data_IF_775472103207
#
_entry.id   IF_775472103207
#
_cell.length_a   1.000
_cell.length_b   1.000
_cell.length_c   1.000
_cell.angle_alpha   90.00
_cell.angle_beta   90.00
_cell.angle_gamma   90.00
#
_symmetry.space_group_name_H-M   'P 1'
#
loop_
_entity.id
_entity.type
_entity.pdbx_description
1 polymer ?
#
# COMPACT_ATOMS: atom_id res chain seq x y z
N UNK A 1 8.89 -8.28 4.42
CA UNK A 1 9.66 -9.66 4.65
C UNK A 1 9.38 -10.45 4.70
N UNK A 2 10.47 -11.76 4.10
CA UNK A 2 9.23 -13.25 4.68
C UNK A 2 9.27 -13.36 6.46
N UNK A 3 10.33 -13.29 7.28
CA UNK A 3 10.51 -13.42 8.40
C UNK A 3 9.21 -12.15 9.32
N UNK A 4 9.12 -11.03 8.80
CA UNK A 4 8.03 -9.89 9.56
C UNK A 4 6.82 -11.13 9.24
N UNK A 5 6.24 -11.66 7.80
CA UNK A 5 5.12 -12.21 8.55
C UNK A 5 5.18 -13.54 9.05
N UNK A 6 6.20 -14.77 9.03
CA UNK A 6 6.50 -15.19 10.31
C UNK A 6 6.58 -15.51 11.73
N UNK A 7 7.18 -13.95 11.80
CA UNK A 7 6.99 -13.79 13.10
C UNK A 7 5.86 -12.97 13.83
N UNK A 8 5.12 -12.75 12.71
CA UNK A 8 3.36 -13.00 13.05
C UNK A 8 3.07 -11.04 12.91
N UNK A 9 4.17 -10.04 13.07
CA UNK A 9 3.98 -8.96 12.81
C UNK A 9 4.82 -7.97 11.55
N UNK A 10 3.92 -7.01 10.59
CA UNK A 10 5.03 -5.90 10.04
C UNK A 10 4.75 -4.87 10.52
N UNK A 11 5.91 -4.19 11.29
CA UNK A 11 5.52 -2.92 12.59
C UNK A 11 6.12 -1.63 11.51
N UNK A 12 5.48 -1.49 10.32
CA UNK A 12 5.74 -0.57 9.17
C UNK A 12 5.02 -0.53 8.17
N UNK A 13 4.73 0.84 7.57
CA UNK A 13 3.82 0.72 6.69
C UNK A 13 4.03 0.06 5.16
N UNK A 14 3.51 -0.04 4.27
CA UNK A 14 3.71 -1.21 3.10
C UNK A 14 3.94 0.14 2.10
N UNK A 15 4.72 0.12 0.61
CA UNK A 15 4.44 0.45 -0.67
C UNK A 15 3.63 -0.47 -1.57
N UNK A 16 3.31 0.60 -2.35
CA UNK A 16 2.53 0.20 -3.03
C UNK A 16 2.76 1.13 -4.67
N UNK A 17 2.01 0.64 -5.64
CA UNK A 17 2.17 1.32 -7.11
C UNK A 17 1.20 1.58 -7.41
N UNK A 18 1.01 2.47 -8.46
CA UNK A 18 -0.39 3.25 -8.81
C UNK A 18 -0.29 3.22 -10.62
N UNK A 19 -1.65 3.27 -11.44
CA UNK A 19 -0.94 3.19 -13.20
C UNK A 19 -0.32 5.07 -13.23
N UNK A 20 -1.31 5.87 -12.47
CA UNK A 20 -0.99 7.31 -12.86
C UNK A 20 -0.86 8.26 -11.71
N UNK A 21 0.25 8.98 -11.35
CA UNK A 21 -0.04 10.02 -10.20
C UNK A 21 0.22 11.24 -10.85
N UNK A 22 0.25 12.26 -10.05
CA UNK A 22 -0.02 13.73 -10.19
C UNK A 22 1.34 13.94 -9.58
N UNK A 23 1.84 15.24 -10.42
CA UNK A 23 3.27 16.16 -10.29
C UNK A 23 3.63 16.72 -9.72
N UNK A 24 3.00 16.01 -8.41
CA UNK A 24 3.45 15.86 -6.41
C UNK A 24 3.13 15.23 -5.85
N UNK A 25 3.52 15.16 -4.30
CA UNK A 25 4.30 14.43 -3.48
C UNK A 25 3.85 14.98 -2.32
N UNK A 26 3.59 14.23 -1.28
CA UNK A 26 3.48 14.83 -0.13
C UNK A 26 4.71 13.90 0.71
N UNK A 27 5.31 14.58 2.26
CA UNK A 27 6.27 13.90 2.59
C UNK A 27 6.14 13.14 3.65
N UNK A 28 6.69 12.02 3.79
CA UNK A 28 8.11 12.29 3.41
C UNK A 28 8.89 11.73 1.83
N UNK A 29 8.14 11.12 1.20
CA UNK A 29 8.42 11.06 -0.39
C UNK A 29 8.85 12.56 -0.85
N UNK A 30 9.54 12.92 -1.93
CA UNK A 30 10.51 13.76 -2.52
C UNK A 30 10.52 13.91 -3.53
N UNK A 31 9.68 13.07 -4.85
CA UNK A 31 10.04 13.16 -6.00
C UNK A 31 8.30 12.88 -6.27
N UNK A 32 8.04 13.35 -7.15
CA UNK A 32 7.12 12.61 -8.34
C UNK A 32 7.39 12.07 -9.59
N UNK A 33 6.27 11.24 -10.16
CA UNK A 33 7.16 10.35 -11.33
C UNK A 33 5.98 10.94 -12.29
N UNK A 34 5.80 11.84 -12.89
CA UNK A 34 4.27 12.61 -13.81
C UNK A 34 4.62 13.78 -13.97
N UNK A 35 4.12 14.19 -15.51
CA UNK A 35 4.23 15.64 -15.96
C UNK A 35 2.42 16.07 -15.31
N UNK A 36 1.59 15.46 -14.77
CA UNK A 36 -0.13 15.48 -15.17
C UNK A 36 -0.51 16.60 -13.99
N UNK A 37 -0.94 17.65 -14.00
CA UNK A 37 -1.32 18.24 -12.63
C UNK A 37 -2.84 18.05 -12.27
N UNK A 38 -3.37 16.89 -12.93
CA UNK A 38 -4.70 16.61 -12.61
C UNK A 38 -4.75 16.16 -10.84
N UNK A 39 -5.61 16.71 -10.21
CA UNK A 39 -5.84 16.89 -9.19
C UNK A 39 -6.62 15.44 -8.61
N UNK A 40 -6.98 14.80 -9.16
CA UNK A 40 -7.93 13.70 -9.38
C UNK A 40 -7.08 12.39 -8.90
N UNK A 41 -5.57 12.31 -9.61
CA UNK A 41 -4.28 11.22 -9.78
C UNK A 41 -3.98 11.51 -8.12
N UNK A 42 -3.70 10.14 -7.35
CA UNK A 42 -2.67 10.57 -6.08
C UNK A 42 -1.34 11.15 -6.25
N UNK A 43 -0.90 11.64 -5.26
CA UNK A 43 0.75 12.08 -4.96
C UNK A 43 1.52 10.90 -4.47
N UNK A 44 2.84 11.16 -5.20
CA UNK A 44 3.88 10.09 -4.63
C UNK A 44 3.45 10.39 -3.07
N UNK A 45 3.57 9.17 -2.15
CA UNK A 45 3.60 9.61 -0.75
C UNK A 45 2.67 9.70 -0.17
N UNK A 46 1.29 9.71 -0.82
CA UNK A 46 -0.26 9.32 -0.58
C UNK A 46 -0.13 8.42 0.37
N UNK A 47 -0.97 8.18 1.74
CA UNK A 47 -0.94 7.19 2.83
C UNK A 47 -2.19 6.37 2.29
N UNK A 48 -2.89 5.46 1.80
CA UNK A 48 -3.53 4.60 1.91
C UNK A 48 -3.81 3.83 3.15
N UNK A 49 -4.68 3.92 3.78
CA UNK A 49 -4.74 2.59 5.10
C UNK A 49 -6.02 1.86 4.90
N UNK A 50 -6.08 0.36 5.31
CA UNK A 50 -7.03 -0.26 5.36
C UNK A 50 -8.14 0.55 6.23
N UNK A 51 -9.17 0.21 6.11
CA UNK A 51 -10.36 0.13 7.43
C UNK A 51 -10.86 -0.58 7.89
N UNK A 52 -10.60 0.24 9.89
CA UNK A 52 -10.69 -0.32 10.94
C UNK A 52 -11.69 -1.88 10.70
N UNK A 53 -12.87 -1.70 9.87
CA UNK A 53 -13.95 -2.47 9.97
C UNK A 53 -14.04 -3.30 8.98
N UNK A 54 -13.15 -3.86 7.80
CA UNK A 54 -13.23 -4.56 6.82
C UNK A 54 -12.52 -6.27 7.66
N UNK A 55 -13.24 -7.13 7.45
CA UNK A 55 -13.03 -8.18 8.45
C UNK A 55 -12.27 -9.36 7.22
N UNK A 56 -11.20 -9.16 8.44
CA UNK A 56 -9.72 -9.93 7.62
C UNK A 56 -9.76 -11.59 8.31
N UNK A 57 -10.90 -12.09 9.07
CA UNK A 57 -10.65 -13.33 9.82
C UNK A 57 -10.63 -14.30 8.66
N UNK A 58 -11.67 -14.12 7.62
CA UNK A 58 -11.24 -15.43 6.61
C UNK A 58 -10.29 -15.61 5.55
N UNK A 59 -8.88 -15.43 6.20
CA UNK A 59 -8.03 -14.45 5.22
C UNK A 59 -6.64 -15.60 6.07
N UNK A 60 -5.59 -16.36 5.13
CA UNK A 60 -4.74 -17.30 5.32
C UNK A 60 -3.87 -16.40 6.45
N UNK A 61 -3.24 -16.90 7.38
CA UNK A 61 -2.48 -16.29 8.58
C UNK A 61 -1.78 -15.36 8.14
N UNK A 62 -0.57 -15.83 6.81
CA UNK A 62 0.56 -15.15 6.59
C UNK A 62 -0.49 -14.02 5.74
N UNK A 63 -1.23 -13.98 4.92
CA UNK A 63 -2.40 -12.71 4.39
C UNK A 63 -2.77 -11.74 5.31
N UNK A 64 -3.46 -12.39 6.77
CA UNK A 64 -3.78 -11.95 8.01
C UNK A 64 -2.92 -10.56 8.56
N UNK A 65 -1.36 -11.32 8.51
CA UNK A 65 -0.18 -10.40 9.70
C UNK A 65 -0.09 -9.30 8.24
N UNK A 66 -0.38 -9.49 6.69
CA UNK A 66 -0.33 -8.12 5.91
C UNK A 66 -1.57 -7.21 5.83
N UNK A 67 -2.99 -7.31 6.27
CA UNK A 67 -4.01 -6.75 5.89
C UNK A 67 -4.14 -6.02 7.52
N UNK A 68 -3.33 -6.86 8.69
CA UNK A 68 -3.05 -6.20 10.15
C UNK A 68 -2.08 -4.92 10.12
N UNK A 69 -1.23 -4.39 9.68
CA UNK A 69 -0.26 -4.34 9.09
C UNK A 69 -0.70 -3.24 7.70
N UNK A 70 -1.59 -3.05 7.30
CA UNK A 70 -2.79 -2.35 6.27
C UNK A 70 -2.94 -1.68 6.80
N UNK A 71 -3.83 -1.85 8.13
CA UNK A 71 -4.82 -1.73 8.60
C UNK A 71 -4.27 -0.45 10.15
N UNK A 72 -3.18 -1.02 10.32
CA UNK A 72 -2.40 0.02 11.38
C UNK A 72 -1.12 0.68 10.88
N UNK A 73 -0.64 0.46 9.83
CA UNK A 73 0.19 1.39 9.35
C UNK A 73 0.08 1.98 7.99
N UNK A 74 -0.82 1.18 7.44
CA UNK A 74 -0.95 1.37 5.84
C UNK A 74 -0.10 1.38 5.06
N UNK A 75 -0.40 2.00 3.80
CA UNK A 75 0.80 2.04 2.58
C UNK A 75 0.73 3.21 2.07
N UNK A 76 2.08 3.40 1.36
CA UNK A 76 2.17 4.72 0.82
C UNK A 76 1.91 3.92 -1.07
N UNK A 77 2.01 5.20 -1.79
CA UNK A 77 2.33 5.59 -3.47
C UNK A 77 3.66 5.79 -3.17
N UNK A 78 4.17 4.50 -3.98
CA UNK A 78 5.97 4.92 -4.15
C UNK A 78 6.11 4.77 -5.33
N UNK A 79 5.55 4.56 -6.33
CA UNK A 79 5.99 4.29 -8.16
C UNK A 79 4.92 4.60 -8.72
N UNK A 80 4.67 4.64 -10.15
CA UNK A 80 3.81 4.33 -11.28
C UNK A 80 4.07 3.05 -11.80
N UNK A 81 2.78 2.30 -11.56
CA UNK A 81 3.23 0.45 -11.94
C UNK A 81 1.34 0.23 -12.15
N UNK A 82 1.94 -0.97 -11.74
CA UNK A 82 0.44 -1.83 -11.87
C UNK A 82 -0.46 -1.52 -10.96
N UNK A 83 -1.50 -1.37 -11.04
CA UNK A 83 -3.00 -0.81 -9.72
C UNK A 83 -3.10 -1.44 -8.91
N UNK A 84 -2.79 -1.50 -7.65
CA UNK A 84 -2.90 -1.81 -6.22
C UNK A 84 -1.91 -3.03 -5.90
N UNK A 85 -0.90 -2.93 -6.65
CA UNK A 85 0.32 -3.73 -6.47
C UNK A 85 0.93 -3.10 -5.47
N UNK A 86 1.36 -4.52 -4.33
CA UNK A 86 1.92 -4.67 -3.25
C UNK A 86 3.63 -4.88 -3.52
N UNK A 87 4.25 -4.15 -3.15
CA UNK A 87 5.67 -4.83 -3.21
C UNK A 87 6.31 -6.00 -2.13
N UNK A 88 6.69 -6.87 -2.26
CA UNK A 88 7.50 -7.51 -1.05
C UNK A 88 8.63 -7.61 -1.80
N UNK A 89 9.74 -8.32 -0.88
CA UNK A 89 11.45 -9.04 -1.30
C UNK A 89 10.78 -10.47 -1.72
N UNK A 90 11.42 -10.83 -2.50
CA UNK A 90 11.25 -12.29 -3.33
C UNK A 90 11.18 -13.14 -2.46
N UNK A 91 11.03 -14.33 -2.50
CA UNK A 91 11.32 -15.22 -1.32
C UNK A 91 10.68 -16.64 -2.02
N UNK A 92 11.39 -17.71 -2.01
CA UNK A 92 10.95 -18.90 -2.53
C UNK A 92 9.99 -19.60 -1.39
N UNK A 93 10.36 -18.88 -0.25
CA UNK A 93 9.45 -19.55 0.81
C UNK A 93 7.85 -19.06 1.24
N UNK A 94 7.78 -18.00 0.18
CA UNK A 94 6.17 -17.74 -0.51
C UNK A 94 5.58 -18.64 -0.92
N UNK A 95 4.07 -18.80 -0.46
CA UNK A 95 2.85 -19.40 -1.08
C UNK A 95 2.35 -18.45 -1.76
N UNK A 96 2.57 -18.59 -3.10
CA UNK A 96 1.77 -17.34 -3.97
C UNK A 96 0.40 -17.81 -3.78
N UNK A 97 -0.42 -19.04 -3.65
CA UNK A 97 -1.56 -18.89 -3.92
C UNK A 97 -2.66 -18.21 -2.34
N UNK A 98 -1.72 -18.41 -1.47
CA UNK A 98 -2.27 -17.25 -0.26
C UNK A 98 -2.22 -16.18 -0.73
N UNK A 99 -0.90 -16.24 -1.17
CA UNK A 99 -0.47 -14.05 -1.47
C UNK A 99 -1.71 -13.70 -2.53
N UNK A 100 -2.21 -14.49 -3.32
CA UNK A 100 -3.55 -13.94 -4.40
C UNK A 100 -4.58 -13.55 -3.56
N UNK A 101 -4.85 -14.10 -2.23
CA UNK A 101 -5.62 -13.67 -1.81
C UNK A 101 -5.80 -12.05 -1.45
N UNK A 102 -4.41 -11.53 -1.07
CA UNK A 102 -4.44 -10.01 -1.15
C UNK A 102 -5.43 -9.19 -2.03
N UNK A 103 -5.71 -9.82 -3.23
CA UNK A 103 -6.43 -9.17 -4.60
C UNK A 103 -8.28 -9.02 -4.21
N UNK A 104 -8.40 -10.17 -2.72
CA UNK A 104 -9.93 -9.96 -2.47
C UNK A 104 -9.94 -8.23 -1.65
N UNK A 105 -9.36 -7.70 -1.65
CA UNK A 105 -9.55 -6.37 -0.53
C UNK A 105 -9.45 -5.42 -1.67
N UNK A 106 -10.81 -4.50 -1.78
CA UNK A 106 -10.87 -4.18 -2.80
C UNK A 106 -10.38 -2.07 -2.60
N UNK A 107 -10.33 -1.00 -3.51
CA UNK A 107 -9.51 -0.51 -3.06
C UNK A 107 -10.71 0.95 -2.56
N UNK A 108 -12.68 0.18 -2.69
CA UNK A 108 -13.26 1.18 -1.51
C UNK A 108 -13.08 0.38 -0.09
N UNK A 109 -12.41 -0.34 0.03
CA UNK A 109 -12.17 -1.17 1.45
C UNK A 109 -11.05 0.07 2.17
N UNK A 110 -10.39 0.78 1.20
CA UNK A 110 -9.21 1.57 1.61
C UNK A 110 -9.70 3.24 2.40
N UNK A 111 -9.25 4.00 3.49
CA UNK A 111 -9.58 5.34 3.25
C UNK A 111 -8.17 6.17 3.22
N UNK A 112 -7.72 7.28 2.48
CA UNK A 112 -6.85 8.61 2.23
C UNK A 112 -6.81 9.20 3.40
N UNK A 113 -5.51 9.01 4.27
CA UNK A 113 -5.03 9.25 5.38
C UNK A 113 -4.20 10.61 5.19
N UNK A 114 -4.71 11.82 5.76
CA UNK A 114 -4.22 12.94 5.84
C UNK A 114 -2.85 12.74 6.26
N UNK A 115 -1.47 13.14 5.50
CA UNK A 115 -0.27 13.41 6.13
C UNK A 115 0.55 14.56 5.87
N UNK A 116 -0.03 15.26 5.08
CA UNK A 116 0.78 16.96 5.14
C UNK A 116 -0.03 17.29 3.50
N UNK A 117 0.58 18.62 3.35
CA UNK A 117 0.39 18.92 2.44
C UNK A 117 1.23 18.06 0.56
N UNK A 118 0.17 18.45 0.12
CA UNK A 118 0.78 18.54 -1.40
C UNK A 118 1.57 19.13 -2.04
N UNK A 119 3.05 18.96 -2.14
CA UNK A 119 4.73 19.41 -3.13
C UNK A 119 4.72 19.28 -4.20
N UNK A 120 4.49 20.40 -5.18
CA UNK A 120 4.55 20.37 -6.84
C UNK A 120 6.03 21.16 -6.69
N UNK A 121 6.43 20.95 -8.36
CA UNK A 121 7.32 21.80 -8.31
C UNK A 121 7.63 23.37 -8.15
#
# INVERSE_FOLDING_TARGET
RYEEVQTGAIDHALRFTVPRTQRGYIHPATHFASYSDDANLPPMGLRLRLKADVDISGYPQPVRVILTALKRYGMFVADNGGAWYVSGVPDTRWDDDELHEIGGVAGCDFEAVYTGPIHGP
#
